data_IF_803467028442
#
_entry.id   IF_803467028442
#
_cell.length_a   1.000
_cell.length_b   1.000
_cell.length_c   1.000
_cell.angle_alpha   90.00
_cell.angle_beta   90.00
_cell.angle_gamma   90.00
#
_symmetry.space_group_name_H-M   'P 1'
#
loop_
_entity.id
_entity.type
_entity.pdbx_description
1 polymer ?
#
# COMPACT_ATOMS: atom_id res chain seq x y z
N UNK A 1 18.95 8.72 -0.57
CA UNK A 1 20.43 8.04 -1.36
C UNK A 1 20.44 6.65 -1.74
N UNK A 2 18.93 6.13 -1.50
CA UNK A 2 18.49 4.84 -2.43
C UNK A 2 18.03 5.71 -3.66
N UNK A 3 16.87 6.69 -4.03
CA UNK A 3 16.39 6.55 -4.74
C UNK A 3 17.71 7.15 -5.59
N UNK A 4 18.60 7.89 -5.60
CA UNK A 4 19.71 8.66 -6.37
C UNK A 4 20.52 7.36 -6.91
N UNK A 5 20.62 6.36 -6.14
CA UNK A 5 21.65 5.46 -6.50
C UNK A 5 20.60 4.63 -7.86
N UNK A 6 19.41 4.02 -7.41
CA UNK A 6 18.95 3.07 -8.07
C UNK A 6 18.03 4.30 -9.26
N UNK A 7 18.22 5.32 -9.60
CA UNK A 7 17.91 5.95 -10.73
C UNK A 7 19.03 6.26 -11.03
N UNK A 8 20.61 5.77 -10.89
CA UNK A 8 21.59 6.31 -11.68
C UNK A 8 22.16 5.11 -12.50
N UNK A 9 21.72 3.95 -11.06
CA UNK A 9 22.17 2.51 -12.24
C UNK A 9 21.14 1.93 -13.27
N UNK A 10 20.08 2.58 -13.43
CA UNK A 10 18.54 2.50 -14.24
C UNK A 10 19.39 3.52 -15.47
N UNK A 11 20.25 4.44 -15.28
CA UNK A 11 19.99 5.24 -16.19
C UNK A 11 21.72 4.80 -17.05
N UNK A 12 22.43 3.75 -16.28
CA UNK A 12 24.22 3.57 -17.21
C UNK A 12 23.73 1.99 -17.23
N UNK A 13 23.24 1.05 -17.43
CA UNK A 13 23.14 -0.61 -17.12
C UNK A 13 21.87 -0.79 -18.23
N UNK A 14 20.86 0.02 -19.14
CA UNK A 14 20.21 -0.59 -19.71
C UNK A 14 20.45 -0.74 -21.15
N UNK A 15 20.35 -2.21 -21.42
CA UNK A 15 21.04 -2.25 -23.04
C UNK A 15 19.27 -2.38 -23.76
N UNK A 16 19.89 -0.94 -24.91
CA UNK A 16 19.11 -0.49 -26.00
C UNK A 16 18.52 -1.85 -26.88
N UNK A 17 17.57 -2.08 -27.33
CA UNK A 17 16.85 -2.89 -28.55
C UNK A 17 17.91 -2.30 -29.62
N UNK A 18 18.86 -3.14 -31.17
CA UNK A 18 19.81 -2.61 -31.86
C UNK A 18 18.99 -1.59 -32.49
N UNK A 19 17.59 -1.86 -32.95
CA UNK A 19 17.12 -0.76 -33.88
C UNK A 19 16.41 0.34 -33.25
N UNK A 20 16.30 0.56 -32.01
CA UNK A 20 15.96 1.35 -31.36
C UNK A 20 17.17 3.02 -31.10
N UNK A 21 17.86 1.70 -30.80
CA UNK A 21 19.59 2.89 -30.80
C UNK A 21 19.85 3.35 -32.33
N UNK A 22 19.70 2.54 -33.39
CA UNK A 22 19.53 3.08 -34.70
C UNK A 22 18.81 4.36 -35.19
N UNK A 23 18.13 4.67 -33.81
CA UNK A 23 16.93 5.27 -34.25
C UNK A 23 16.93 6.79 -33.47
N UNK A 24 18.01 6.61 -32.50
CA UNK A 24 18.17 7.78 -31.27
C UNK A 24 17.18 7.73 -29.86
N UNK A 25 15.97 6.42 -30.44
CA UNK A 25 14.79 6.88 -29.52
C UNK A 25 15.19 6.32 -27.69
N UNK A 26 15.33 7.01 -26.60
CA UNK A 26 15.66 6.57 -25.45
C UNK A 26 14.68 7.33 -24.56
N UNK A 27 14.32 6.41 -23.55
CA UNK A 27 13.70 7.35 -22.61
C UNK A 27 13.09 5.91 -21.48
N UNK A 28 12.26 6.20 -20.41
CA UNK A 28 11.75 5.40 -19.27
C UNK A 28 10.55 5.29 -19.89
N UNK A 29 9.81 3.94 -20.32
CA UNK A 29 8.31 3.63 -20.45
C UNK A 29 7.74 3.34 -19.09
N UNK A 30 6.79 4.15 -18.96
CA UNK A 30 5.95 3.86 -17.37
C UNK A 30 4.41 2.61 -17.95
N UNK A 31 4.40 1.91 -17.82
CA UNK A 31 3.22 0.87 -17.70
C UNK A 31 2.77 0.62 -16.69
N UNK A 32 1.12 1.23 -16.70
CA UNK A 32 0.21 0.68 -15.83
C UNK A 32 -0.18 -0.61 -15.90
N UNK A 33 -0.76 -1.35 -15.20
CA UNK A 33 -1.43 -2.47 -14.99
C UNK A 33 -2.39 -2.77 -14.22
N UNK A 34 -3.19 -3.23 -13.84
CA UNK A 34 -4.03 -3.54 -12.87
C UNK A 34 -3.76 -5.12 -12.19
N UNK A 35 -2.86 -5.28 -11.14
CA UNK A 35 -3.11 -7.04 -10.50
C UNK A 35 -4.98 -7.41 -9.55
N UNK A 36 -5.32 -7.84 -10.40
CA UNK A 36 -6.71 -8.57 -10.03
C UNK A 36 -6.46 -9.18 -9.23
N UNK A 37 -7.95 -9.42 -8.41
CA UNK A 37 -7.97 -10.37 -6.97
C UNK A 37 -7.81 -12.06 -7.29
N UNK A 38 -7.64 -12.81 -8.54
CA UNK A 38 -7.18 -13.82 -9.02
C UNK A 38 -5.64 -13.96 -9.20
N UNK A 39 -5.16 -12.66 -8.86
CA UNK A 39 -3.73 -12.41 -9.49
C UNK A 39 -3.25 -12.30 -10.54
N UNK A 40 -4.34 -12.36 -11.65
CA UNK A 40 -3.70 -11.72 -13.20
C UNK A 40 -3.44 -10.43 -12.97
N UNK A 41 -3.28 -10.38 -14.10
CA UNK A 41 -2.58 -8.74 -14.46
C UNK A 41 -3.33 -8.54 -15.74
N UNK A 42 -4.10 -7.55 -15.45
CA UNK A 42 -4.95 -6.76 -16.81
C UNK A 42 -4.37 -5.42 -17.32
N UNK A 43 -5.09 -4.76 -18.18
CA UNK A 43 -5.17 -3.25 -18.34
C UNK A 43 -3.81 -2.87 -18.29
N UNK A 44 -2.86 -3.64 -18.93
CA UNK A 44 -1.37 -3.17 -19.23
C UNK A 44 -1.36 -2.55 -20.39
N UNK A 45 -0.90 -1.03 -19.56
CA UNK A 45 -1.31 -0.14 -20.51
C UNK A 45 0.19 0.98 -20.46
N UNK A 46 0.22 1.37 -21.42
CA UNK A 46 1.61 2.25 -21.75
C UNK A 46 1.25 3.73 -21.22
N UNK A 47 1.22 4.09 -20.00
CA UNK A 47 1.40 5.55 -19.66
C UNK A 47 2.27 6.47 -20.34
N UNK A 48 3.85 6.62 -20.51
CA UNK A 48 4.20 7.32 -21.67
C UNK A 48 5.35 6.35 -22.18
N UNK A 49 4.77 6.04 -22.92
CA UNK A 49 5.55 5.49 -24.01
C UNK A 49 6.29 6.15 -25.12
N UNK A 50 7.74 5.58 -26.06
CA UNK A 50 8.82 5.91 -26.54
C UNK A 50 8.44 5.63 -28.00
N UNK A 51 8.08 4.48 -28.29
CA UNK A 51 7.93 3.88 -29.52
C UNK A 51 7.54 2.63 -29.17
N UNK A 52 6.59 2.14 -30.04
CA UNK A 52 5.31 1.04 -30.15
C UNK A 52 6.12 0.00 -30.22
N UNK A 53 7.22 -0.47 -30.89
CA UNK A 53 8.17 -1.81 -30.24
C UNK A 53 8.39 -1.83 -28.67
N UNK A 54 9.37 -0.50 -28.39
CA UNK A 54 9.56 -0.46 -26.95
C UNK A 54 8.13 -0.42 -25.87
N UNK A 55 7.24 -0.33 -26.49
CA UNK A 55 6.05 -0.18 -25.52
C UNK A 55 5.23 -1.76 -25.45
N UNK A 56 5.62 -2.11 -26.52
CA UNK A 56 5.28 -3.92 -26.42
C UNK A 56 6.30 -5.06 -26.05
N UNK A 57 7.23 -4.10 -25.79
CA UNK A 57 8.45 -5.07 -25.22
C UNK A 57 8.30 -4.80 -23.65
N UNK A 58 7.69 -3.56 -23.19
CA UNK A 58 7.31 -3.39 -21.63
C UNK A 58 6.19 -4.35 -21.27
N UNK A 59 5.31 -4.33 -22.82
CA UNK A 59 4.11 -4.97 -22.19
C UNK A 59 4.67 -6.63 -22.05
N UNK A 60 5.29 -7.06 -22.72
CA UNK A 60 6.12 -8.62 -23.31
C UNK A 60 5.94 -8.93 -22.35
N UNK A 61 6.73 -8.44 -20.78
CA UNK A 61 7.43 -8.73 -19.91
C UNK A 61 6.39 -9.12 -18.99
N UNK A 62 5.59 -10.68 -19.31
CA UNK A 62 4.69 -11.51 -18.55
C UNK A 62 5.03 -11.72 -17.27
N UNK A 63 4.58 -12.10 -15.93
CA UNK A 63 4.99 -13.21 -15.16
C UNK A 63 4.61 -14.62 -15.71
N UNK A 64 6.02 -15.06 -16.44
CA UNK A 64 5.52 -16.45 -16.76
C UNK A 64 6.08 -17.10 -15.38
N UNK A 65 6.55 -18.44 -15.75
CA UNK A 65 6.48 -19.58 -14.84
C UNK A 65 8.42 -19.18 -14.60
N UNK A 66 8.68 -19.09 -15.54
CA UNK A 66 10.21 -19.36 -15.51
C UNK A 66 10.71 -17.61 -14.82
N UNK A 67 10.12 -17.03 -14.76
CA UNK A 67 10.58 -15.35 -14.22
C UNK A 67 10.85 -15.54 -12.71
N UNK A 68 11.97 -14.64 -12.22
CA UNK A 68 12.12 -14.55 -11.29
C UNK A 68 12.20 -13.33 -10.62
N UNK A 69 10.68 -12.78 -9.90
CA UNK A 69 10.23 -11.40 -9.49
C UNK A 69 11.06 -10.99 -8.14
N UNK A 70 12.32 -9.94 -7.88
CA UNK A 70 12.02 -9.81 -7.01
C UNK A 70 11.40 -8.10 -6.74
N UNK A 71 11.09 -8.66 -5.68
CA UNK A 71 10.33 -7.31 -4.68
C UNK A 71 10.79 -6.32 -3.76
N UNK A 72 11.22 -5.05 -4.27
CA UNK A 72 11.78 -4.41 -2.64
C UNK A 72 10.62 -3.53 -2.10
N UNK A 73 10.44 -3.99 -0.96
CA UNK A 73 9.37 -3.25 -0.10
C UNK A 73 8.58 -4.33 0.21
N UNK A 74 7.86 -4.85 1.43
CA UNK A 74 7.10 -5.53 1.72
C UNK A 74 5.99 -5.17 2.50
N UNK A 75 5.36 -3.93 2.14
CA UNK A 75 3.79 -3.30 1.91
C UNK A 75 2.81 -4.26 1.34
N UNK A 76 1.82 -3.27 1.47
CA UNK A 76 0.86 -4.33 0.58
C UNK A 76 0.75 -4.40 -0.43
N UNK A 77 1.00 -3.57 -1.30
CA UNK A 77 1.28 -3.51 -3.15
C UNK A 77 2.11 -4.58 -3.18
N UNK A 78 3.60 -4.45 -2.71
CA UNK A 78 5.06 -5.48 -2.72
C UNK A 78 4.24 -7.12 -2.41
N UNK A 79 3.59 -6.87 -1.39
CA UNK A 79 2.70 -8.31 -0.83
C UNK A 79 2.40 -9.21 -2.08
N UNK A 80 1.35 -8.24 -2.71
CA UNK A 80 -0.12 -8.49 -3.47
C UNK A 80 1.04 -8.74 -4.90
N UNK A 81 1.71 -8.15 -5.50
CA UNK A 81 2.79 -8.47 -6.45
C UNK A 81 3.38 -9.44 -6.34
N UNK A 82 4.21 -10.31 -5.34
CA UNK A 82 4.41 -11.44 -4.60
C UNK A 82 3.11 -12.56 -4.78
N UNK A 83 2.08 -12.66 -4.51
CA UNK A 83 1.22 -13.19 -4.64
C UNK A 83 0.94 -13.76 -5.73
N UNK A 84 0.82 -12.42 -6.88
CA UNK A 84 0.31 -12.35 -8.08
C UNK A 84 1.42 -13.33 -9.08
N UNK A 85 2.46 -13.02 -8.70
CA UNK A 85 4.09 -13.67 -9.31
C UNK A 85 3.74 -14.88 -8.83
N UNK A 86 3.65 -15.97 -7.61
CA UNK A 86 3.40 -17.30 -7.57
C UNK A 86 2.22 -17.93 -7.72
N UNK A 87 1.35 -16.99 -7.83
CA UNK A 87 0.33 -17.92 -8.31
C UNK A 87 0.09 -17.70 -10.07
N UNK A 88 0.81 -17.42 -10.58
CA UNK A 88 1.39 -17.55 -12.22
C UNK A 88 3.09 -18.97 -12.18
N UNK A 89 3.02 -19.25 -11.22
CA UNK A 89 4.14 -20.05 -11.30
C UNK A 89 5.83 -19.41 -11.33
N UNK A 90 5.78 -18.23 -11.13
CA UNK A 90 7.18 -17.05 -10.72
C UNK A 90 7.64 -17.56 -9.48
N UNK A 91 9.16 -18.01 -9.88
CA UNK A 91 9.45 -17.55 -8.78
C UNK A 91 9.53 -16.27 -7.41
N UNK A 92 8.98 -15.67 -6.71
CA UNK A 92 9.03 -14.30 -5.80
C UNK A 92 10.08 -14.40 -4.38
N UNK A 93 10.77 -13.53 -4.31
CA UNK A 93 11.38 -12.98 -3.59
C UNK A 93 11.04 -12.00 -3.07
N UNK A 94 11.11 -11.48 -1.83
CA UNK A 94 10.08 -10.07 -1.54
C UNK A 94 12.15 -9.94 -0.12
N UNK A 95 12.79 -8.37 -0.35
CA UNK A 95 13.64 -8.24 0.31
C UNK A 95 12.40 -7.09 1.28
N UNK A 96 12.93 -6.78 2.47
CA UNK A 96 12.68 -5.73 3.19
C UNK A 96 13.08 -5.02 4.05
N UNK A 97 13.55 -3.85 4.04
CA UNK A 97 14.39 -3.04 5.34
C UNK A 97 13.71 -3.40 6.63
N UNK A 98 12.61 -3.22 6.97
CA UNK A 98 12.19 -3.35 8.21
C UNK A 98 12.61 -4.94 9.11
N UNK A 99 12.26 -5.00 10.12
CA UNK A 99 12.20 -6.59 10.73
C UNK A 99 11.40 -7.22 10.26
N UNK A 100 9.83 -7.01 10.17
CA UNK A 100 9.18 -7.55 9.51
C UNK A 100 8.21 -7.11 8.47
N UNK A 101 7.19 -7.49 8.11
CA UNK A 101 6.27 -7.48 7.30
C UNK A 101 5.24 -6.29 7.67
N UNK A 102 4.74 -5.37 6.74
CA UNK A 102 3.68 -3.98 6.97
C UNK A 102 4.00 -3.30 7.96
N UNK A 103 5.43 -3.40 8.84
CA UNK A 103 5.81 -3.25 9.94
C UNK A 103 5.23 -1.44 10.45
N UNK A 104 4.75 -0.62 9.34
CA UNK A 104 4.31 0.69 9.91
C UNK A 104 2.88 0.46 9.91
N UNK A 105 2.01 -0.63 9.54
CA UNK A 105 0.67 -0.59 9.55
C UNK A 105 0.09 -1.52 10.78
N UNK A 106 0.66 -3.09 10.80
CA UNK A 106 0.16 -4.00 11.35
C UNK A 106 1.45 -4.60 13.11
N UNK A 107 0.75 -4.85 13.98
CA UNK A 107 1.22 -5.39 14.82
C UNK A 107 1.94 -7.01 14.96
N UNK A 108 3.22 -6.88 15.38
CA UNK A 108 4.15 -8.39 15.19
C UNK A 108 3.37 -9.50 14.93
N UNK A 109 2.45 -9.74 15.18
CA UNK A 109 1.32 -11.22 15.31
C UNK A 109 0.72 -10.46 14.25
N UNK A 110 0.20 -10.01 13.69
CA UNK A 110 -0.65 -9.87 12.48
C UNK A 110 0.69 -9.80 11.40
N UNK A 111 1.58 -8.93 11.11
CA UNK A 111 2.81 -9.40 10.28
C UNK A 111 2.98 -10.79 10.39
N UNK A 112 3.42 -11.40 11.12
CA UNK A 112 3.79 -12.68 11.32
C UNK A 112 2.83 -13.85 10.07
N UNK A 113 1.57 -13.93 10.88
CA UNK A 113 0.77 -14.15 9.74
C UNK A 113 0.64 -14.03 8.54
N UNK A 114 0.40 -12.83 8.21
CA UNK A 114 0.82 -12.22 6.78
C UNK A 114 2.56 -13.07 6.03
N UNK A 115 3.55 -13.00 6.87
CA UNK A 115 4.61 -13.38 6.41
C UNK A 115 4.70 -14.95 6.57
N UNK A 116 3.74 -15.56 7.27
CA UNK A 116 3.47 -16.85 7.41
C UNK A 116 2.57 -17.84 6.17
N UNK A 117 1.76 -16.75 5.69
CA UNK A 117 0.84 -16.74 4.18
C UNK A 117 1.73 -16.85 2.70
N UNK A 118 2.46 -16.30 3.44
CA UNK A 118 3.10 -15.93 1.84
C UNK A 118 4.31 -16.79 1.61
N UNK A 119 5.14 -17.30 3.13
CA UNK A 119 6.24 -18.67 3.01
C UNK A 119 5.45 -19.81 2.99
N UNK A 120 4.30 -20.20 2.83
CA UNK A 120 3.26 -21.47 2.71
C UNK A 120 2.94 -21.49 1.21
N UNK A 121 3.32 -20.30 0.83
CA UNK A 121 2.93 -20.11 -0.78
C UNK A 121 3.87 -20.33 -1.45
N UNK A 122 5.48 -19.98 -1.06
CA UNK A 122 6.20 -20.32 -1.51
C UNK A 122 7.27 -19.15 -1.87
N UNK A 123 6.66 -17.80 -1.16
CA UNK A 123 7.18 -16.69 -1.59
C UNK A 123 8.76 -16.74 -0.62
N UNK A 124 10.33 -16.02 -1.08
CA UNK A 124 10.94 -15.98 -0.34
C UNK A 124 10.97 -14.66 0.53
N UNK A 125 10.60 -14.74 1.56
CA UNK A 125 11.03 -13.14 2.64
C UNK A 125 11.74 -13.00 2.95
N UNK A 126 12.93 -12.22 2.93
CA UNK A 126 13.73 -11.47 3.41
C UNK A 126 13.51 -10.14 4.25
N UNK A 127 13.31 -10.39 5.52
CA UNK A 127 13.24 -9.27 6.48
C UNK A 127 14.52 -8.71 6.73
N UNK A 128 14.91 -7.04 7.13
CA UNK A 128 15.87 -6.91 7.72
C UNK A 128 17.39 -6.89 6.63
N UNK A 129 16.58 -6.94 5.72
CA UNK A 129 17.47 -7.29 4.40
C UNK A 129 17.71 -5.47 3.65
N UNK A 130 18.53 -4.40 3.15
CA UNK A 130 18.86 -3.03 2.42
C UNK A 130 19.42 -3.41 1.34
N UNK A 131 18.56 -3.21 0.34
CA UNK A 131 18.80 -3.49 -1.16
C UNK A 131 19.95 -2.36 -1.43
N UNK A 132 21.14 -2.55 -2.32
CA UNK A 132 21.94 -1.47 -2.77
C UNK A 132 21.26 -1.13 -4.10
N UNK A 133 22.02 -1.94 -5.15
CA UNK A 133 21.83 -1.69 -6.44
C UNK A 133 21.89 -2.75 -7.31
N UNK A 134 21.45 -2.79 -8.78
CA UNK A 134 21.37 -4.45 -9.49
C UNK A 134 21.95 -4.54 -10.20
N UNK A 135 22.82 -5.49 -10.90
CA UNK A 135 23.32 -5.44 -12.11
C UNK A 135 22.85 -6.55 -13.02
N UNK A 136 23.67 -6.28 -13.85
CA UNK A 136 23.51 -6.99 -15.22
C UNK A 136 23.88 -6.44 -16.57
N UNK A 137 24.21 -7.57 -17.20
CA UNK A 137 25.04 -7.37 -18.90
C UNK A 137 23.81 -7.12 -19.96
N UNK A 138 23.14 -5.84 -19.68
CA UNK A 138 22.14 -6.01 -20.78
C UNK A 138 20.73 -5.81 -20.51
N UNK A 139 20.13 -6.31 -19.38
CA UNK A 139 18.90 -6.24 -18.72
C UNK A 139 19.29 -7.03 -16.84
N UNK A 140 17.95 -7.14 -16.70
CA UNK A 140 18.35 -7.35 -15.03
C UNK A 140 18.79 -8.24 -15.26
N UNK A 141 20.06 -9.00 -14.23
CA UNK A 141 20.31 -10.59 -13.90
C UNK A 141 20.20 -10.47 -12.67
N UNK A 142 20.32 -9.59 -11.87
CA UNK A 142 21.03 -9.80 -10.04
C UNK A 142 20.61 -8.55 -9.68
N UNK A 143 20.52 -8.62 -7.96
CA UNK A 143 20.29 -7.67 -6.95
C UNK A 143 21.18 -7.98 -6.33
N UNK A 144 22.13 -6.96 -6.04
CA UNK A 144 23.29 -6.68 -5.18
C UNK A 144 22.37 -5.73 -3.56
N UNK A 145 22.50 -6.72 -2.42
CA UNK A 145 22.18 -5.86 -1.26
C UNK A 145 22.87 -5.47 -0.48
N UNK A 146 23.00 -4.25 0.46
CA UNK A 146 23.99 -3.64 1.16
C UNK A 146 25.33 -4.56 1.88
N UNK A 147 24.77 -5.46 2.40
CA UNK A 147 25.76 -7.02 3.11
C UNK A 147 26.77 -7.33 2.17
N UNK A 148 26.31 -6.92 0.93
CA UNK A 148 26.77 -7.80 -0.84
C UNK A 148 26.52 -8.95 -0.74
N UNK A 149 25.39 -9.49 -0.38
CA UNK A 149 24.57 -10.87 -0.85
C UNK A 149 24.17 -10.68 -2.10
N UNK A 150 23.65 -11.52 -2.50
CA UNK A 150 23.12 -11.59 -3.99
C UNK A 150 22.26 -12.43 -4.12
N UNK A 151 21.35 -11.80 -5.11
CA UNK A 151 19.57 -12.49 -5.50
C UNK A 151 19.89 -12.62 -6.84
N UNK A 152 20.01 -13.39 -8.20
CA UNK A 152 19.70 -13.90 -9.49
C UNK A 152 17.76 -13.39 -9.64
N UNK A 153 17.70 -12.40 -10.19
CA UNK A 153 16.14 -12.02 -10.52
C UNK A 153 16.48 -11.72 -12.16
N UNK A 154 15.18 -11.63 -12.71
CA UNK A 154 15.13 -11.01 -14.21
C UNK A 154 14.03 -10.12 -14.39
N UNK A 155 12.97 -9.95 -13.21
CA UNK A 155 11.95 -9.24 -12.91
C UNK A 155 12.69 -8.43 -11.70
N UNK A 156 12.35 -7.25 -11.67
CA UNK A 156 12.19 -6.40 -10.05
C UNK A 156 11.04 -5.41 -10.10
N UNK A 157 10.80 -5.23 -9.05
CA UNK A 157 9.58 -4.61 -8.67
C UNK A 157 9.82 -3.70 -7.08
N UNK A 158 9.64 -2.42 -7.12
CA UNK A 158 10.35 -1.79 -6.19
C UNK A 158 9.06 -0.76 -6.08
N UNK A 159 8.80 -1.08 -4.52
CA UNK A 159 6.96 -0.97 -3.91
C UNK A 159 7.49 -0.39 -2.43
N UNK A 160 8.44 1.33 -1.86
CA UNK A 160 9.24 1.61 -0.71
C UNK A 160 8.25 2.38 -0.29
N UNK A 161 7.04 2.44 -0.78
CA UNK A 161 6.21 3.64 -0.41
C UNK A 161 5.67 4.77 -1.29
N UNK A 162 5.57 6.17 -1.11
CA UNK A 162 4.74 7.11 -1.83
C UNK A 162 5.42 8.24 -1.69
N UNK A 163 6.13 9.25 -2.30
CA UNK A 163 6.00 10.52 -2.27
C UNK A 163 5.20 11.47 -2.86
N UNK A 164 3.99 12.63 -2.08
CA UNK A 164 3.07 12.77 -2.94
C UNK A 164 4.01 13.95 -3.78
N UNK A 165 3.04 13.83 -4.89
CA UNK A 165 3.28 15.23 -6.25
C UNK A 165 2.92 16.88 -5.54
N UNK A 166 4.07 17.22 -4.77
CA UNK A 166 3.56 18.80 -4.27
C UNK A 166 4.29 20.17 -4.97
N UNK A 167 5.19 19.71 -5.90
CA UNK A 167 6.04 20.42 -6.86
C UNK A 167 5.19 21.32 -7.20
N UNK A 168 4.07 21.40 -8.19
CA UNK A 168 3.16 22.72 -8.66
C UNK A 168 2.70 23.44 -7.31
N UNK A 169 2.68 22.98 -5.98
CA UNK A 169 1.99 23.47 -5.21
C UNK A 169 2.75 24.35 -4.57
N UNK A 170 4.37 23.50 -3.92
CA UNK A 170 4.98 24.58 -3.73
C UNK A 170 5.95 25.68 -4.37
N UNK A 171 5.82 25.23 -5.67
CA UNK A 171 6.17 26.37 -6.81
C UNK A 171 5.29 27.33 -7.01
N UNK A 172 3.55 27.56 -6.42
CA UNK A 172 2.61 28.32 -6.69
C UNK A 172 2.59 28.98 -5.51
N UNK A 173 3.43 28.35 -4.48
CA UNK A 173 3.81 28.97 -3.08
C UNK A 173 2.61 28.88 -2.14
N UNK A 174 2.06 27.70 -2.29
CA UNK A 174 1.05 26.92 -1.05
C UNK A 174 1.23 25.96 -0.44
N UNK A 175 0.98 26.08 0.68
CA UNK A 175 0.98 25.40 2.00
C UNK A 175 1.45 23.77 1.56
N UNK A 176 2.77 23.06 1.93
CA UNK A 176 3.04 21.86 1.91
C UNK A 176 3.71 21.37 2.92
N UNK A 177 3.28 19.94 3.52
CA UNK A 177 3.76 19.36 4.46
C UNK A 177 3.24 17.67 4.32
N UNK A 178 4.33 17.12 3.86
CA UNK A 178 3.78 15.69 3.67
C UNK A 178 2.51 15.06 2.97
N UNK A 179 2.74 16.52 1.75
CA UNK A 179 1.44 16.68 0.71
C UNK A 179 0.90 18.09 0.81
N UNK A 180 -0.43 18.11 0.10
CA UNK A 180 -0.60 20.24 -0.18
C UNK A 180 -1.42 20.01 0.87
N UNK A 181 -1.32 20.86 2.04
CA UNK A 181 -2.36 21.40 2.94
C UNK A 181 -3.42 21.97 2.35
N UNK A 182 -4.57 21.19 2.89
CA UNK A 182 -5.84 21.64 2.90
C UNK A 182 -6.75 21.79 3.75
N UNK A 183 -7.63 22.63 3.81
CA UNK A 183 -8.76 22.46 5.19
C UNK A 183 -9.86 21.60 4.97
N UNK A 184 -10.79 21.31 6.17
CA UNK A 184 -11.65 20.29 6.63
C UNK A 184 -12.36 20.18 4.71
N UNK A 185 -12.57 20.59 4.24
CA UNK A 185 -13.51 21.38 2.28
C UNK A 185 -12.12 20.94 1.57
N UNK A 186 -11.12 20.55 1.79
CA UNK A 186 -10.05 20.29 0.76
C UNK A 186 -9.81 21.70 -0.11
N UNK A 187 -10.16 23.03 0.80
CA UNK A 187 -9.38 24.26 -0.11
C UNK A 187 -7.92 24.31 0.43
N UNK A 188 -7.02 24.96 -0.02
CA UNK A 188 -5.37 25.45 -0.06
C UNK A 188 -5.19 26.18 0.64
N UNK A 189 -4.40 26.70 1.28
CA UNK A 189 -3.80 28.12 1.36
C UNK A 189 -4.22 29.37 0.57
N UNK A 190 -4.99 28.90 -1.00
CA UNK A 190 -5.62 29.59 -2.05
C UNK A 190 -6.99 29.55 -1.99
N UNK A 191 -7.82 30.84 -1.84
CA UNK A 191 -9.13 30.19 -1.79
C UNK A 191 -9.64 30.05 -3.06
N UNK A 192 -8.95 30.23 -4.29
CA UNK A 192 -9.63 29.58 -5.56
C UNK A 192 -8.90 28.04 -6.15
N UNK A 193 -7.89 27.10 -5.04
CA UNK A 193 -7.28 26.39 -5.38
C UNK A 193 -7.32 24.95 -4.38
N UNK A 194 -7.76 24.09 -4.81
CA UNK A 194 -8.12 22.94 -4.14
C UNK A 194 -7.73 21.67 -4.23
N UNK A 195 -7.33 21.09 -3.50
CA UNK A 195 -6.25 19.15 -3.54
C UNK A 195 -7.03 18.24 -2.63
N UNK A 196 -7.33 17.43 -3.40
CA UNK A 196 -7.71 15.95 -2.50
C UNK A 196 -7.22 14.91 -3.64
N UNK A 197 -7.21 13.72 -2.32
CA UNK A 197 -6.57 12.18 -2.53
C UNK A 197 -5.29 12.42 -2.40
N UNK A 198 -4.42 11.14 -2.85
CA UNK A 198 -2.93 10.96 -2.09
C UNK A 198 -1.98 11.95 -1.89
N UNK A 199 -2.39 13.42 -2.46
CA UNK A 199 -1.35 14.26 -2.43
C UNK A 199 -1.79 15.36 -1.63
N UNK A 200 -3.34 14.72 -0.64
CA UNK A 200 -3.70 16.05 0.70
C UNK A 200 -3.43 15.43 1.75
N UNK A 201 -2.63 16.67 2.34
CA UNK A 201 -2.50 16.51 3.59
C UNK A 201 -3.90 17.07 4.53
N UNK A 202 -4.98 16.98 5.19
CA UNK A 202 -6.01 17.46 5.65
C UNK A 202 -6.01 17.12 7.13
N UNK A 203 -6.72 18.16 7.52
CA UNK A 203 -7.51 17.57 9.02
C UNK A 203 -8.47 16.71 9.03
N UNK A 204 -8.63 15.51 10.16
CA UNK A 204 -9.68 14.56 10.10
C UNK A 204 -10.00 14.98 11.82
N UNK A 205 -11.01 15.36 11.97
CA UNK A 205 -11.60 15.38 12.93
C UNK A 205 -12.26 14.29 14.14
N UNK A 206 -12.01 13.42 13.91
CA UNK A 206 -12.51 11.96 14.32
C UNK A 206 -11.84 10.96 14.54
N UNK A 207 -10.08 11.42 13.82
CA UNK A 207 -9.00 11.46 14.50
C UNK A 207 -8.22 11.85 15.89
N UNK A 208 -9.22 13.34 15.58
CA UNK A 208 -8.13 14.50 16.18
C UNK A 208 -6.92 14.96 15.73
N UNK A 209 -6.64 14.87 14.29
CA UNK A 209 -5.38 15.22 14.25
C UNK A 209 -5.07 15.19 12.48
N UNK A 210 -4.05 15.90 11.29
CA UNK A 210 -4.03 15.58 10.48
C UNK A 210 -3.67 14.05 9.79
N UNK A 211 -4.05 14.36 8.62
CA UNK A 211 -3.70 12.78 8.00
C UNK A 211 -3.58 13.37 6.29
N UNK A 212 -2.57 11.92 5.65
CA UNK A 212 -2.65 11.57 4.30
C UNK A 212 -2.74 10.53 3.93
N UNK A 213 -3.75 9.99 3.46
CA UNK A 213 -4.23 8.75 2.83
C UNK A 213 -4.36 8.62 1.39
N UNK A 214 -3.42 7.23 1.17
CA UNK A 214 -3.32 6.87 -0.57
C UNK A 214 -4.33 5.69 -0.39
N UNK A 215 -5.54 6.29 -0.20
CA UNK A 215 -6.71 4.83 -0.72
C UNK A 215 -8.02 5.18 -1.46
N UNK A 216 -8.51 4.63 -1.97
CA UNK A 216 -9.47 4.66 -3.29
C UNK A 216 -10.66 5.30 -2.37
N UNK A 217 -10.97 5.27 -1.44
CA UNK A 217 -12.32 5.36 -0.46
C UNK A 217 -12.05 6.86 0.10
N UNK A 218 -10.63 7.21 0.48
CA UNK A 218 -10.46 8.66 0.44
C UNK A 218 -10.42 9.70 -0.90
N UNK A 219 -9.78 8.89 -1.73
CA UNK A 219 -9.54 9.79 -3.23
C UNK A 219 -11.50 10.35 -3.58
N UNK A 220 -12.01 9.03 -3.14
CA UNK A 220 -13.35 9.34 -4.37
C UNK A 220 -14.11 10.00 -3.06
N UNK A 221 -14.23 10.06 -1.73
CA UNK A 221 -14.92 10.99 -0.88
C UNK A 221 -14.65 12.24 -0.48
N UNK A 222 -13.22 12.59 -0.58
CA UNK A 222 -12.50 13.68 -0.21
C UNK A 222 -12.68 14.73 -1.62
N UNK A 223 -12.93 14.20 -3.07
CA UNK A 223 -12.62 14.53 -4.39
C UNK A 223 -14.31 15.45 -4.18
N UNK A 224 -15.28 14.64 -3.86
CA UNK A 224 -17.03 15.00 -3.47
C UNK A 224 -17.01 15.99 -2.73
N UNK A 225 -16.54 16.18 -1.66
CA UNK A 225 -16.20 16.92 -0.64
C UNK A 225 -16.04 18.57 -1.23
N UNK A 226 -14.55 18.18 -1.83
CA UNK A 226 -13.68 19.84 -2.22
C UNK A 226 -14.64 20.53 -3.44
N UNK A 227 -14.99 19.16 -4.48
CA UNK A 227 -16.05 19.87 -5.64
C UNK A 227 -17.15 20.52 -4.70
N UNK A 228 -18.16 20.29 -3.66
CA UNK A 228 -19.15 20.46 -3.40
C UNK A 228 -18.61 21.97 -2.66
N UNK A 229 -17.52 22.04 -1.85
CA UNK A 229 -16.83 23.50 -1.34
C UNK A 229 -16.88 24.47 -2.60
N UNK A 230 -16.07 24.29 -3.77
CA UNK A 230 -15.79 24.97 -5.21
C UNK A 230 -17.56 25.51 -5.67
N UNK A 231 -18.51 24.78 -5.07
CA UNK A 231 -19.98 25.36 -5.44
C UNK A 231 -20.86 25.80 -4.44
N UNK A 232 -19.96 26.73 -3.66
CA UNK A 232 -20.51 27.46 -1.96
C UNK A 232 -20.86 25.65 -0.96
N UNK A 233 -20.90 24.73 -1.16
CA UNK A 233 -21.28 24.00 -0.23
C UNK A 233 -20.55 24.28 1.16
N UNK A 234 -20.58 23.79 2.05
CA UNK A 234 -20.16 24.00 3.55
C UNK A 234 -20.63 22.65 4.15
N UNK A 235 -20.37 21.43 3.71
CA UNK A 235 -19.90 20.11 3.99
C UNK A 235 -18.49 19.71 4.03
N UNK A 236 -18.04 19.32 5.12
CA UNK A 236 -16.73 19.16 5.75
C UNK A 236 -16.20 17.55 5.53
N UNK A 237 -15.06 17.33 5.22
CA UNK A 237 -14.75 15.96 5.33
C UNK A 237 -14.36 15.30 6.57
N UNK A 238 -14.44 14.56 7.09
CA UNK A 238 -13.55 13.64 8.04
C UNK A 238 -14.08 11.98 7.60
N UNK A 239 -13.76 10.80 7.89
CA UNK A 239 -13.95 9.59 8.19
C UNK A 239 -12.80 8.50 8.86
N UNK A 240 -13.56 7.70 9.07
CA UNK A 240 -12.62 6.57 10.04
C UNK A 240 -11.90 5.87 8.70
N UNK A 241 -10.72 5.88 8.65
CA UNK A 241 -10.36 5.16 7.21
C UNK A 241 -10.21 3.79 7.08
N UNK A 242 -10.95 3.40 5.98
CA UNK A 242 -10.49 1.80 5.59
C UNK A 242 -10.05 1.51 4.45
N UNK A 243 -9.15 0.19 4.96
CA UNK A 243 -8.64 -0.51 3.07
C UNK A 243 -8.56 -1.85 3.63
N UNK A 244 -8.63 -2.05 2.02
CA UNK A 244 -8.29 -3.17 2.34
C UNK A 244 -6.96 -4.10 1.54
N UNK A 245 -6.57 -5.40 1.44
CA UNK A 245 -5.53 -5.74 0.44
C UNK A 245 -6.07 -7.48 0.06
N UNK A 246 -5.72 -7.72 -0.62
CA UNK A 246 -6.46 -9.03 -1.36
C UNK A 246 -4.89 -9.99 -1.65
N UNK A 247 -4.79 -10.74 -0.70
CA UNK A 247 -3.04 -11.28 -1.07
C UNK A 247 -3.60 -12.89 -0.49
N UNK A 248 -3.25 -13.91 -1.93
CA UNK A 248 -3.65 -15.49 -2.15
C UNK A 248 -5.56 -15.55 -1.61
N UNK A 249 -5.42 -16.19 -0.61
CA UNK A 249 -7.00 -16.84 0.25
C UNK A 249 -7.66 -15.72 0.99
N UNK A 250 -5.94 -15.04 1.84
CA UNK A 250 -6.61 -13.50 2.62
C UNK A 250 -7.28 -12.42 2.21
N UNK A 251 -8.22 -12.28 2.50
CA UNK A 251 -8.82 -10.46 2.33
C UNK A 251 -8.61 -9.79 3.90
N UNK A 252 -7.83 -8.99 3.73
CA UNK A 252 -6.78 -8.04 4.34
C UNK A 252 -7.86 -6.84 4.65
N UNK A 253 -8.44 -6.41 5.53
CA UNK A 253 -9.10 -5.32 6.20
C UNK A 253 -8.66 -4.50 7.01
N UNK A 254 -8.76 -2.96 7.23
CA UNK A 254 -8.16 -2.57 8.54
C UNK A 254 -8.92 -1.32 8.55
N UNK A 255 -9.63 -1.19 9.67
CA UNK A 255 -10.36 0.23 10.06
C UNK A 255 -9.32 1.40 11.15
N UNK A 256 -9.41 2.54 10.47
CA UNK A 256 -9.25 3.22 11.62
C UNK A 256 -7.50 3.44 11.01
N UNK A 257 -6.63 4.20 11.86
CA UNK A 257 -5.36 4.69 11.85
C UNK A 257 -4.58 4.61 13.21
N UNK A 258 -4.48 3.27 13.94
CA UNK A 258 -4.31 3.28 15.77
C UNK A 258 -3.26 3.65 15.40
N UNK A 259 -2.45 4.14 16.14
CA UNK A 259 -1.05 5.14 16.84
C UNK A 259 -0.92 5.06 18.07
N UNK A 260 -1.20 4.33 18.62
CA UNK A 260 -1.46 4.01 20.75
C UNK A 260 -1.83 3.44 20.91
N UNK A 261 -1.98 2.16 21.60
CA UNK A 261 -3.01 1.33 22.15
C UNK A 261 -2.09 0.62 23.86
N UNK A 262 -2.69 0.29 24.76
CA UNK A 262 -2.42 -0.98 25.29
C UNK A 262 -2.94 -2.27 25.47
N UNK A 263 -3.76 -2.57 24.59
CA UNK A 263 -4.48 -4.10 24.79
C UNK A 263 -4.95 -3.69 23.10
N UNK A 264 -4.23 -5.41 22.79
CA UNK A 264 -4.96 -6.27 21.30
C UNK A 264 -5.93 -7.38 22.27
N UNK A 265 -7.04 -7.28 21.28
CA UNK A 265 -7.79 -8.12 21.47
C UNK A 265 -8.23 -8.99 20.40
N UNK A 266 -7.99 -10.56 20.22
CA UNK A 266 -8.09 -11.25 18.95
C UNK A 266 -9.82 -12.26 19.27
N UNK A 267 -10.60 -12.21 17.75
CA UNK A 267 -11.99 -12.32 17.66
C UNK A 267 -11.71 -13.35 16.72
N UNK A 268 -12.02 -14.41 16.83
CA UNK A 268 -12.12 -15.57 15.78
C UNK A 268 -10.74 -16.24 15.90
N UNK A 269 -10.42 -17.21 14.71
CA UNK A 269 -9.46 -18.43 15.00
C UNK A 269 -8.41 -17.66 13.77
N UNK A 270 -7.72 -17.45 14.25
CA UNK A 270 -5.96 -17.30 13.81
C UNK A 270 -5.47 -18.56 12.90
N UNK A 271 -5.08 -19.65 12.90
CA UNK A 271 -5.30 -20.47 12.31
C UNK A 271 -6.19 -20.92 11.36
N UNK A 272 -7.50 -20.95 11.63
CA UNK A 272 -8.35 -21.00 10.12
C UNK A 272 -8.28 -20.05 9.51
N UNK A 273 -7.45 -18.78 9.64
CA UNK A 273 -7.19 -17.67 8.68
C UNK A 273 -8.61 -16.94 8.81
N UNK A 274 -9.48 -16.80 9.55
CA UNK A 274 -10.71 -16.33 9.75
C UNK A 274 -10.83 -15.28 11.19
N UNK A 275 -10.54 -13.95 11.43
CA UNK A 275 -10.10 -13.02 12.76
C UNK A 275 -10.43 -11.83 12.43
N UNK A 276 -10.58 -11.26 14.04
CA UNK A 276 -10.35 -9.40 13.86
C UNK A 276 -9.79 -9.36 15.28
N UNK A 277 -8.62 -8.49 14.50
CA UNK A 277 -8.04 -8.05 16.33
C UNK A 277 -8.06 -6.19 16.05
N UNK A 278 -8.40 -6.26 17.48
CA UNK A 278 -9.30 -5.22 17.77
C UNK A 278 -7.88 -4.07 19.02
N UNK A 279 -7.26 -2.99 18.59
CA UNK A 279 -6.73 -1.99 19.06
C UNK A 279 -7.42 -1.62 20.43
N UNK A 280 -7.19 -1.79 21.37
CA UNK A 280 -7.61 -0.55 22.42
C UNK A 280 -6.45 0.50 23.48
N UNK A 281 -7.35 1.11 23.40
CA UNK A 281 -6.57 2.10 24.60
C UNK A 281 -7.50 2.47 25.92
N UNK A 282 -7.11 2.12 26.86
CA UNK A 282 -8.00 2.17 27.87
C UNK A 282 -9.26 1.61 27.87
N UNK A 283 -9.21 0.71 27.54
CA UNK A 283 -11.48 -0.19 27.02
C UNK A 283 -11.61 0.45 25.63
N UNK A 284 -10.98 2.27 25.23
CA UNK A 284 -11.66 2.26 23.76
C UNK A 284 -10.76 1.92 22.60
N UNK A 285 -11.76 1.79 21.45
CA UNK A 285 -11.45 1.16 20.32
C UNK A 285 -11.06 1.81 19.41
N UNK A 286 -9.68 2.01 19.53
CA UNK A 286 -8.88 2.67 18.56
C UNK A 286 -8.52 2.61 16.92
N UNK A 287 -8.83 0.69 16.44
CA UNK A 287 -9.09 0.24 15.67
C UNK A 287 -9.32 -1.07 15.41
N UNK A 288 -9.52 -1.74 14.14
CA UNK A 288 -9.16 -3.02 13.75
C UNK A 288 -8.57 -3.24 12.88
N UNK A 289 -7.99 -4.72 12.45
CA UNK A 289 -7.71 -5.06 11.06
C UNK A 289 -7.81 -6.78 11.46
N UNK A 290 -9.00 -6.69 9.66
CA UNK A 290 -9.29 -8.50 9.96
C UNK A 290 -8.92 -9.14 9.16
N UNK A 291 -8.76 -10.93 8.65
CA UNK A 291 -8.37 -11.37 8.54
C UNK A 291 -9.74 -12.33 7.64
N UNK A 292 -10.26 -11.85 6.52
CA UNK A 292 -11.33 -12.55 5.88
C UNK A 292 -12.71 -13.23 6.82
N UNK A 293 -12.62 -12.06 7.70
CA UNK A 293 -14.24 -11.83 8.86
C UNK A 293 -14.75 -10.27 8.65
N UNK A 294 -15.19 -9.56 7.36
CA UNK A 294 -15.88 -8.41 7.26
C UNK A 294 -17.17 -8.28 7.86
N UNK A 295 -17.70 -9.46 8.51
CA UNK A 295 -19.09 -9.69 9.36
C UNK A 295 -18.86 -8.97 10.72
N UNK A 296 -17.61 -8.93 10.95
CA UNK A 296 -16.93 -8.43 12.21
C UNK A 296 -16.61 -6.94 12.33
N UNK A 297 -15.61 -6.71 11.62
CA UNK A 297 -15.33 -5.83 11.47
C UNK A 297 -15.94 -4.52 10.96
N UNK A 298 -17.24 -4.60 10.14
CA UNK A 298 -18.19 -3.71 10.02
C UNK A 298 -18.64 -2.93 11.20
N UNK A 299 -18.69 -3.65 12.38
CA UNK A 299 -18.91 -3.11 13.44
C UNK A 299 -17.88 -1.92 14.35
N UNK A 300 -16.53 -2.41 13.88
CA UNK A 300 -15.68 -1.48 14.63
C UNK A 300 -15.51 -0.05 14.14
N UNK A 301 -16.27 0.59 12.69
CA UNK A 301 -16.46 2.12 12.49
C UNK A 301 -17.52 2.76 13.63
N UNK A 302 -18.50 1.87 13.64
CA UNK A 302 -19.55 2.61 14.72
C UNK A 302 -19.17 2.28 16.43
N UNK A 303 -18.35 1.29 16.68
CA UNK A 303 -17.61 1.38 18.05
C UNK A 303 -16.43 2.41 18.05
N UNK A 304 -15.66 2.47 17.44
CA UNK A 304 -14.64 3.80 17.32
C UNK A 304 -15.42 5.08 17.67
N UNK A 305 -16.45 5.83 16.81
CA UNK A 305 -17.70 6.56 16.89
C UNK A 305 -18.06 6.83 18.10
N UNK A 306 -18.20 6.05 18.73
CA UNK A 306 -18.72 5.94 20.08
C UNK A 306 -17.77 6.46 21.35
N UNK A 307 -18.70 7.30 22.48
CA UNK A 307 -17.80 7.44 23.56
C UNK A 307 -17.79 6.34 24.44
N UNK A 308 -17.99 5.00 24.52
CA UNK A 308 -17.83 3.50 25.06
C UNK A 308 -16.94 2.65 25.06
N UNK A 309 -16.53 2.47 26.21
CA UNK A 309 -15.22 1.69 26.29
C UNK A 309 -15.73 0.00 26.17
N UNK A 310 -15.08 -0.77 25.98
CA UNK A 310 -15.40 -1.92 25.89
C UNK A 310 -14.19 -3.31 26.41
N UNK A 311 -14.85 -3.84 27.04
CA UNK A 311 -14.27 -5.39 27.60
C UNK A 311 -13.51 -6.22 26.88
N UNK A 312 -12.22 -6.35 27.10
CA UNK A 312 -11.21 -7.55 25.78
C UNK A 312 -12.33 -8.52 26.26
N UNK A 313 -12.87 -9.24 26.90
CA UNK A 313 -13.42 -10.47 27.41
C UNK A 313 -14.38 -10.99 26.19
N UNK A 314 -15.18 -9.34 26.31
CA UNK A 314 -16.57 -9.38 25.58
C UNK A 314 -16.24 -9.11 23.69
N UNK A 315 -15.09 -8.86 23.40
CA UNK A 315 -14.56 -8.71 21.97
C UNK A 315 -13.88 -9.86 21.96
N UNK A 316 -13.49 -10.33 22.40
CA UNK A 316 -13.33 -11.97 22.27
C UNK A 316 -13.86 -12.70 21.65
N UNK A 317 -14.54 -12.99 22.69
CA UNK A 317 -15.77 -13.87 22.70
C UNK A 317 -16.75 -13.80 21.31
N UNK A 318 -16.93 -15.31 20.47
CA UNK A 318 -17.85 -14.77 19.50
C UNK A 318 -19.16 -15.12 19.41
N UNK A 319 -20.11 -15.49 20.94
CA UNK A 319 -20.91 -15.73 21.08
C UNK A 319 -21.69 -14.29 21.85
N UNK A 320 -20.51 -13.39 21.87
CA UNK A 320 -21.19 -12.26 22.22
C UNK A 320 -21.73 -11.10 20.70
N UNK A 321 -22.56 -10.60 20.56
CA UNK A 321 -22.73 -10.37 19.35
C UNK A 321 -22.54 -8.87 19.62
N UNK A 322 -21.39 -8.20 18.42
CA UNK A 322 -20.65 -7.13 18.74
C UNK A 322 -22.18 -5.60 18.49
N UNK A 323 -23.03 -6.24 17.96
CA UNK A 323 -23.60 -5.16 17.57
C UNK A 323 -24.92 -4.87 19.14
N UNK A 324 -24.83 -5.65 19.86
CA UNK A 324 -25.30 -5.64 21.38
C UNK A 324 -24.25 -4.23 22.29
N UNK A 325 -23.26 -4.82 22.26
CA UNK A 325 -21.96 -3.95 22.93
C UNK A 325 -22.33 -2.52 22.54
N UNK A 326 -22.75 -2.24 21.45
CA UNK A 326 -23.22 -0.76 20.66
C UNK A 326 -24.47 -0.26 21.59
N UNK A 327 -25.41 -1.39 21.86
CA UNK A 327 -26.40 -0.86 22.51
C UNK A 327 -26.34 -0.57 24.51
N UNK A 328 -27.32 0.86 24.61
CA UNK A 328 -26.86 1.42 25.90
C UNK A 328 -27.64 2.51 25.77
#
# INVERSE_FOLDING_TARGET
CFNNKLAGYLADEYKYPEAARSLGVEGKIYVNFVVESDGSISNVTVVKGLDALLDAEAIRAKLTSDATVLVIGAGWIGLEVAAAARKRGATAIVVELADRVCARALTPEMSQWIHDLHLRNGVDIRCGVSFDHFEGDGGLRRAIMADGSVIDCNIAVVGIGLTPNVELAAAAGLDVDNGIVVDERGQTSHPDIYAAGDNANHPNSLLGRRIRLESWENAQNQAICAAKAMLGGEDTYAEIPWFWSDQFDANIQMMGLPEDWNETVVRGDRNAGEFVEFYLKDGKLEGAAAINNPRDLRFTRRMMMSDKTFNASDLADPDVKLQKLLKG
#
